data_IF_516484294871
#
_entry.id   IF_516484294871
#
_cell.length_a   1.000
_cell.length_b   1.000
_cell.length_c   1.000
_cell.angle_alpha   90.00
_cell.angle_beta   90.00
_cell.angle_gamma   90.00
#
_symmetry.space_group_name_H-M   'P 1'
#
loop_
_entity.id
_entity.type
_entity.pdbx_description
1 polymer ?
#
# COMPACT_ATOMS: atom_id res chain seq x y z
N UNK A 1 14.64 11.54 32.03
CA UNK A 1 15.76 11.72 31.25
C UNK A 1 15.26 11.42 29.39
N UNK A 2 14.65 10.24 29.55
CA UNK A 2 14.20 9.90 27.92
C UNK A 2 13.34 10.51 27.45
N UNK A 3 11.52 10.80 28.21
CA UNK A 3 10.72 11.98 27.38
C UNK A 3 11.75 13.32 27.22
N UNK A 4 12.57 13.86 28.09
CA UNK A 4 13.21 15.52 27.46
C UNK A 4 13.65 14.89 26.03
N UNK A 5 14.30 13.60 26.17
CA UNK A 5 15.02 13.41 24.74
C UNK A 5 14.29 13.02 23.60
N UNK A 6 13.30 12.07 23.63
CA UNK A 6 12.05 12.26 22.62
C UNK A 6 11.42 13.50 22.32
N UNK A 7 11.01 14.20 22.92
CA UNK A 7 10.25 15.25 22.72
C UNK A 7 11.49 15.89 21.94
N UNK A 8 12.69 16.11 22.53
CA UNK A 8 13.63 17.26 21.91
C UNK A 8 13.78 16.29 20.16
N UNK A 9 13.99 15.28 20.24
CA UNK A 9 14.15 14.71 18.62
C UNK A 9 12.78 14.70 17.84
N UNK A 10 11.55 14.91 18.56
CA UNK A 10 10.34 15.37 18.24
C UNK A 10 10.62 16.23 17.61
N UNK A 11 10.84 17.46 18.20
CA UNK A 11 10.89 18.77 17.75
C UNK A 11 11.96 19.21 16.89
N UNK A 12 13.06 18.42 16.54
CA UNK A 12 14.15 18.63 15.76
C UNK A 12 13.55 17.82 14.34
N UNK A 13 13.20 16.82 14.36
CA UNK A 13 13.11 16.18 13.31
C UNK A 13 11.68 16.72 12.78
N UNK A 14 10.58 17.02 13.49
CA UNK A 14 9.30 17.42 12.71
C UNK A 14 9.19 19.27 12.82
N UNK A 15 10.27 20.07 13.29
CA UNK A 15 10.01 21.54 13.56
C UNK A 15 9.07 21.98 14.61
N UNK A 16 7.89 20.95 14.75
CA UNK A 16 6.72 21.19 15.92
C UNK A 16 7.13 21.83 17.04
N UNK A 17 6.49 23.00 17.92
CA UNK A 17 7.09 23.56 19.18
C UNK A 17 6.12 22.59 19.91
N UNK A 18 6.58 22.02 20.79
CA UNK A 18 6.18 21.90 22.11
C UNK A 18 6.80 22.35 23.62
N UNK A 19 5.40 22.85 23.47
CA UNK A 19 5.58 23.62 25.31
C UNK A 19 5.46 23.01 26.74
N UNK A 20 5.46 23.76 27.59
CA UNK A 20 5.97 23.41 29.04
C UNK A 20 5.15 22.36 29.89
N UNK A 21 3.55 23.07 29.41
CA UNK A 21 2.48 22.53 29.61
C UNK A 21 2.00 20.45 29.05
N UNK A 22 2.27 20.80 27.67
CA UNK A 22 2.20 19.29 27.03
C UNK A 22 3.71 18.57 27.38
N UNK A 23 4.58 18.87 27.71
CA UNK A 23 5.54 18.18 27.94
C UNK A 23 5.23 17.61 29.49
N UNK A 24 4.78 18.79 30.18
CA UNK A 24 4.03 18.28 31.58
C UNK A 24 3.18 17.04 31.69
N UNK A 25 1.97 17.66 31.09
CA UNK A 25 0.84 16.31 30.40
C UNK A 25 1.54 15.04 30.00
N UNK A 26 2.64 14.76 28.91
CA UNK A 26 3.16 13.87 28.64
C UNK A 26 3.99 13.11 29.58
N UNK A 27 4.78 13.81 30.55
CA UNK A 27 5.11 13.22 31.50
C UNK A 27 4.61 12.81 32.64
N UNK A 28 3.20 12.97 32.66
CA UNK A 28 2.47 12.27 33.26
C UNK A 28 1.87 10.89 32.97
N UNK A 29 1.52 11.18 31.63
CA UNK A 29 0.58 10.16 30.51
C UNK A 29 1.40 9.04 30.66
N UNK A 30 2.68 9.35 30.44
CA UNK A 30 4.03 8.47 29.93
C UNK A 30 4.43 7.64 31.25
N UNK A 31 4.06 8.20 32.67
CA UNK A 31 4.48 7.45 33.99
C UNK A 31 3.81 5.72 33.74
N UNK A 32 4.53 5.28 33.10
CA UNK A 32 4.32 4.08 33.48
C UNK A 32 4.63 2.54 32.23
N UNK A 33 4.45 3.72 30.77
CA UNK A 33 5.17 3.24 29.42
C UNK A 33 6.24 2.38 29.76
N UNK A 34 7.05 1.65 29.22
CA UNK A 34 8.42 1.05 28.92
C UNK A 34 8.65 0.96 28.07
N UNK A 35 8.82 2.95 27.78
CA UNK A 35 9.86 3.23 26.45
C UNK A 35 11.42 2.83 25.81
N UNK A 36 11.92 2.03 26.81
CA UNK A 36 13.25 1.33 26.77
C UNK A 36 12.77 -0.21 26.05
N UNK A 37 12.09 -0.74 26.83
CA UNK A 37 11.40 -2.21 26.26
C UNK A 37 10.92 -2.28 24.74
N UNK A 38 10.06 -0.79 24.60
CA UNK A 38 10.03 -0.44 23.07
C UNK A 38 10.28 -0.46 21.97
N UNK A 39 11.95 -0.11 22.48
CA UNK A 39 13.15 -0.11 21.16
C UNK A 39 13.90 -1.66 21.46
N UNK A 40 13.80 -2.04 22.14
CA UNK A 40 14.44 -3.38 22.42
C UNK A 40 13.70 -4.78 21.57
N UNK A 41 11.97 -4.59 21.88
CA UNK A 41 11.57 -5.71 21.69
C UNK A 41 10.44 -5.54 20.70
N UNK A 42 10.10 -4.29 19.93
CA UNK A 42 8.79 -4.33 19.06
C UNK A 42 7.54 -4.63 20.07
N UNK A 43 7.59 -4.05 21.18
CA UNK A 43 6.62 -4.01 21.69
C UNK A 43 5.52 -3.03 21.57
N UNK A 44 4.50 -3.58 20.69
CA UNK A 44 3.22 -2.79 19.93
C UNK A 44 2.44 -2.13 20.73
N UNK A 45 2.00 -2.57 21.90
CA UNK A 45 1.50 -2.08 23.04
C UNK A 45 1.67 -0.82 23.76
N UNK A 46 3.36 -0.67 23.67
CA UNK A 46 4.03 0.84 24.26
C UNK A 46 3.67 1.15 23.25
N UNK A 47 3.55 1.60 21.85
CA UNK A 47 3.86 2.03 20.98
C UNK A 47 2.20 3.16 20.78
N UNK A 48 1.14 1.71 21.01
CA UNK A 48 -0.04 2.52 21.02
C UNK A 48 -0.16 3.07 22.43
N UNK A 49 -0.25 3.02 23.67
CA UNK A 49 0.16 3.66 24.69
C UNK A 49 0.81 4.82 24.62
N UNK A 50 1.70 5.05 23.72
CA UNK A 50 2.47 6.43 23.23
C UNK A 50 1.52 7.26 22.49
N UNK A 51 0.72 6.65 21.48
CA UNK A 51 0.07 7.26 20.47
C UNK A 51 -1.19 7.85 21.23
N UNK A 52 -2.21 7.47 22.06
CA UNK A 52 -2.73 8.10 23.51
C UNK A 52 -2.11 8.92 24.48
N UNK A 53 -1.08 8.94 24.72
CA UNK A 53 -0.78 9.82 25.60
C UNK A 53 -0.80 11.12 24.31
N UNK A 54 0.10 11.47 22.94
CA UNK A 54 0.13 12.25 22.27
C UNK A 54 -1.02 12.64 22.17
N UNK A 55 -2.20 12.15 21.52
CA UNK A 55 -3.38 12.46 21.17
C UNK A 55 -3.85 13.48 22.03
N UNK A 56 -3.92 12.97 23.66
CA UNK A 56 -4.65 13.58 24.64
C UNK A 56 -3.78 14.70 25.06
N UNK A 57 -2.26 15.21 24.80
CA UNK A 57 -1.20 15.96 25.74
C UNK A 57 -0.99 16.78 24.84
N UNK A 58 -0.92 16.67 23.35
CA UNK A 58 -0.33 17.91 22.41
C UNK A 58 -1.18 18.37 21.60
N UNK A 59 -2.57 18.55 21.43
CA UNK A 59 -3.27 19.23 21.24
C UNK A 59 -3.12 19.57 19.63
N UNK A 60 -3.44 20.96 18.93
CA UNK A 60 -2.45 21.51 17.94
C UNK A 60 -1.43 20.89 17.65
N UNK A 61 -0.53 20.46 18.04
CA UNK A 61 0.89 19.74 17.76
C UNK A 61 0.43 18.34 17.21
N UNK A 62 -0.13 17.40 17.98
CA UNK A 62 -0.87 16.49 17.63
C UNK A 62 -1.36 16.70 16.16
N UNK A 63 -2.19 17.31 16.12
CA UNK A 63 -2.75 17.62 14.93
C UNK A 63 -1.86 17.34 13.50
N UNK A 64 -1.17 18.81 14.14
CA UNK A 64 0.53 19.14 13.01
C UNK A 64 1.17 17.15 12.43
N UNK A 65 1.35 16.74 13.84
CA UNK A 65 1.89 15.72 13.81
C UNK A 65 1.13 14.58 12.59
N UNK A 66 -0.25 14.19 12.63
CA UNK A 66 -0.72 13.99 11.69
C UNK A 66 -0.76 14.58 10.51
N UNK A 67 -0.44 15.81 10.10
CA UNK A 67 -0.66 16.47 8.78
C UNK A 67 1.10 16.55 8.07
N UNK A 68 1.86 16.23 8.86
CA UNK A 68 3.05 16.38 8.75
C UNK A 68 3.75 15.55 7.37
N UNK A 69 3.08 14.35 7.18
CA UNK A 69 3.20 13.04 5.82
C UNK A 69 1.95 13.79 4.80
N UNK A 70 0.96 14.37 5.04
CA UNK A 70 0.28 14.56 3.64
C UNK A 70 0.73 16.39 3.16
N UNK A 71 2.13 16.96 3.67
CA UNK A 71 2.37 17.84 3.15
C UNK A 71 1.84 19.36 3.87
N UNK A 72 0.97 19.07 4.70
CA UNK A 72 -0.22 20.41 5.10
C UNK A 72 0.35 20.69 6.41
N UNK A 73 1.08 22.04 6.58
CA UNK A 73 1.38 22.97 7.58
C UNK A 73 -0.52 23.27 8.48
N UNK A 74 -0.03 22.88 9.75
CA UNK A 74 -1.40 23.04 10.36
C UNK A 74 -1.77 24.87 10.24
N UNK A 75 -0.43 25.62 9.94
CA UNK A 75 -0.51 26.85 10.23
C UNK A 75 -1.59 27.62 9.08
N UNK A 76 -1.56 26.77 8.22
CA UNK A 76 -2.03 27.20 6.66
C UNK A 76 -3.29 27.13 6.50
N UNK A 77 -4.02 26.78 7.54
CA UNK A 77 -5.25 26.06 7.41
C UNK A 77 -6.47 27.18 7.77
N UNK A 78 -7.56 27.22 6.80
CA UNK A 78 -8.63 28.27 7.31
C UNK A 78 -9.10 28.11 9.33
N UNK A 79 -9.62 29.24 9.60
CA UNK A 79 -9.92 29.22 10.95
C UNK A 79 -11.04 27.86 10.90
N UNK A 80 -11.88 27.32 9.97
CA UNK A 80 -12.90 26.93 10.22
C UNK A 80 -12.58 24.91 9.96
N UNK A 81 -11.23 24.89 9.33
CA UNK A 81 -10.53 23.23 9.49
C UNK A 81 -10.06 23.08 10.69
N UNK A 82 -9.30 23.90 11.21
CA UNK A 82 -8.57 24.17 12.48
C UNK A 82 -9.29 23.86 13.73
N UNK A 83 -10.98 24.41 13.62
CA UNK A 83 -11.79 24.68 14.65
C UNK A 83 -12.50 22.74 14.72
N UNK A 84 -12.53 22.19 13.25
CA UNK A 84 -13.21 20.85 12.98
C UNK A 84 -12.29 19.82 13.72
N UNK A 85 -11.01 19.90 13.54
CA UNK A 85 -9.67 18.96 13.78
C UNK A 85 -9.67 18.95 15.33
N UNK A 86 -9.70 20.13 15.51
CA UNK A 86 -9.58 20.17 16.98
C UNK A 86 -10.97 19.56 17.86
N UNK A 87 -12.35 19.47 17.26
CA UNK A 87 -13.64 18.69 17.58
C UNK A 87 -13.27 17.80 17.49
N UNK A 88 -12.50 17.10 16.37
CA UNK A 88 -12.29 15.40 15.84
C UNK A 88 -11.46 14.80 16.98
N UNK A 89 -10.41 15.63 17.57
CA UNK A 89 -9.55 15.16 18.51
C UNK A 89 -10.37 15.11 19.74
N UNK A 90 -10.90 16.48 19.96
CA UNK A 90 -11.39 16.28 21.62
C UNK A 90 -12.24 15.48 21.45
N UNK A 91 -13.13 14.48 20.44
CA UNK A 91 -14.11 13.51 20.45
C UNK A 91 -13.51 12.25 20.84
N UNK A 92 -12.16 11.95 20.46
CA UNK A 92 -11.49 10.37 20.88
C UNK A 92 -11.30 10.05 22.19
N UNK A 93 -11.17 9.10 22.06
CA UNK A 93 -11.11 8.11 23.68
C UNK A 93 -9.93 8.44 23.88
N UNK A 94 -8.73 8.93 23.86
CA UNK A 94 -7.18 8.52 24.35
C UNK A 94 -7.14 7.69 25.26
N UNK A 95 -8.39 7.41 26.72
CA UNK A 95 -7.89 6.75 27.44
C UNK A 95 -8.18 5.25 26.71
N UNK A 96 -9.01 5.02 25.99
CA UNK A 96 -8.82 3.77 24.68
C UNK A 96 -8.44 2.96 24.13
N UNK A 97 -7.39 3.74 24.00
CA UNK A 97 -5.91 3.18 23.64
C UNK A 97 -4.87 2.45 24.75
N UNK A 98 -5.66 1.40 24.86
CA UNK A 98 -4.90 0.70 26.62
C UNK A 98 -4.77 -1.01 25.80
N UNK A 99 -4.18 -1.30 24.94
CA UNK A 99 -3.69 -3.08 25.52
C UNK A 99 -4.23 -3.52 24.63
N UNK A 100 -5.15 -3.48 23.75
CA UNK A 100 -5.78 -3.74 22.70
C UNK A 100 -5.27 -3.46 21.45
N UNK A 101 -4.43 -3.87 20.11
CA UNK A 101 -3.79 -3.14 19.21
C UNK A 101 -5.09 -3.29 18.26
N UNK A 102 -5.56 -4.28 18.08
CA UNK A 102 -6.76 -4.06 16.89
C UNK A 102 -7.81 -3.21 16.86
N UNK A 103 -8.22 -2.93 18.27
CA UNK A 103 -9.29 -1.93 18.66
C UNK A 103 -8.59 -0.41 18.64
N UNK A 104 -8.00 -0.15 19.23
CA UNK A 104 -6.46 0.97 18.52
C UNK A 104 -6.57 1.40 17.83
N UNK A 105 -6.02 0.18 16.80
CA UNK A 105 -5.98 0.59 15.17
C UNK A 105 -7.25 1.02 14.72
N UNK A 106 -8.45 0.57 15.07
CA UNK A 106 -9.85 1.11 14.49
C UNK A 106 -10.04 2.61 14.57
N UNK A 107 -9.74 2.41 15.96
CA UNK A 107 -9.94 4.13 16.41
C UNK A 107 -9.21 4.87 16.15
N UNK A 108 -7.51 4.90 15.78
CA UNK A 108 -7.05 5.60 15.08
C UNK A 108 -7.25 5.94 13.02
N UNK A 109 -7.48 4.68 12.82
CA UNK A 109 -8.06 4.64 11.10
C UNK A 109 -9.24 5.83 11.36
N UNK A 110 -10.44 5.73 12.11
CA UNK A 110 -11.47 6.31 12.57
C UNK A 110 -11.08 7.65 12.37
N UNK A 111 -10.32 8.07 13.46
CA UNK A 111 -9.79 9.50 13.73
C UNK A 111 -9.17 9.65 12.42
N UNK A 112 -8.11 9.37 11.81
CA UNK A 112 -7.80 9.93 10.41
C UNK A 112 -8.55 9.93 9.73
N UNK A 113 -9.30 9.45 9.06
CA UNK A 113 -10.14 9.04 7.97
C UNK A 113 -11.56 10.35 8.37
N UNK A 114 -11.72 10.52 9.65
CA UNK A 114 -12.34 11.69 10.33
C UNK A 114 -11.84 13.32 10.74
N UNK A 115 -10.41 13.09 10.60
CA UNK A 115 -9.68 14.16 10.21
C UNK A 115 -9.77 15.02 8.92
N UNK A 116 -9.67 13.80 7.68
CA UNK A 116 -9.89 14.04 6.52
C UNK A 116 -11.20 14.94 6.24
N UNK A 117 -12.07 15.04 6.42
CA UNK A 117 -13.59 15.24 6.36
C UNK A 117 -13.47 16.73 7.03
N UNK A 118 -12.45 17.28 7.73
CA UNK A 118 -12.90 18.81 8.32
C UNK A 118 -11.34 19.43 6.95
N UNK A 119 -10.96 18.73 6.44
CA UNK A 119 -10.13 19.65 5.52
C UNK A 119 -10.51 18.90 3.70
N UNK A 120 -11.33 20.14 3.53
CA UNK A 120 -11.95 19.53 2.30
C UNK A 120 -11.25 19.75 0.95
N UNK A 121 -10.09 20.39 1.14
CA UNK A 121 -8.82 20.16 0.50
C UNK A 121 -8.13 19.84 -0.13
N UNK A 122 -7.55 18.86 1.31
CA UNK A 122 -6.92 17.54 1.35
C UNK A 122 -7.95 16.39 1.47
N UNK A 123 -9.71 16.51 1.40
CA UNK A 123 -10.26 15.27 1.11
C UNK A 123 -9.52 14.31 0.09
N UNK A 124 -9.28 13.13 0.49
CA UNK A 124 -9.37 11.80 -0.58
C UNK A 124 -10.96 12.26 -1.31
N UNK A 125 -11.00 13.11 -1.88
CA UNK A 125 -11.46 12.53 -3.65
C UNK A 125 -9.70 12.43 -3.89
N UNK A 126 -10.23 10.59 -3.84
CA UNK A 126 -8.76 10.15 -4.66
C UNK A 126 -8.48 10.85 -5.89
N UNK A 127 -7.54 10.91 -5.98
CA UNK A 127 -7.27 11.89 -7.23
C UNK A 127 -7.48 13.14 -7.04
N UNK A 128 -6.27 13.97 -7.72
CA UNK A 128 -6.17 15.25 -7.31
C UNK A 128 -6.93 15.69 -8.70
N UNK A 129 -7.66 16.90 -7.71
CA UNK A 129 -8.78 17.56 -8.92
C UNK A 129 -8.70 18.96 -9.47
N UNK A 130 -7.75 18.15 -10.67
CA UNK A 130 -7.14 19.24 -11.63
C UNK A 130 -8.18 19.37 -12.60
N UNK A 131 -9.36 20.36 -12.15
CA UNK A 131 -10.39 20.47 -13.00
C UNK A 131 -9.26 21.06 -14.48
N UNK A 132 -10.02 20.65 -15.50
CA UNK A 132 -9.49 20.96 -16.86
C UNK A 132 -9.17 22.58 -17.25
N UNK A 133 -7.91 22.67 -17.42
CA UNK A 133 -8.08 24.51 -18.06
C UNK A 133 -9.33 24.77 -18.41
N UNK A 134 -9.61 26.09 -18.08
CA UNK A 134 -10.63 26.72 -18.92
C UNK A 134 -10.46 26.99 -20.21
N UNK A 135 -11.82 26.58 -20.84
CA UNK A 135 -11.49 26.80 -22.51
C UNK A 135 -11.02 25.46 -22.67
N UNK A 136 -10.45 24.04 -22.49
CA UNK A 136 -10.61 23.04 -22.72
C UNK A 136 -11.70 22.42 -22.96
N UNK A 137 -11.83 21.24 -24.02
CA UNK A 137 -13.64 20.74 -23.82
C UNK A 137 -13.00 18.85 -23.96
N UNK A 138 -12.54 18.92 -22.43
CA UNK A 138 -12.21 17.83 -21.50
C UNK A 138 -13.31 16.39 -22.14
N UNK A 139 -12.76 15.33 -22.55
CA UNK A 139 -13.74 14.32 -22.70
C UNK A 139 -13.95 13.35 -21.68
N UNK A 140 -13.39 13.21 -21.04
CA UNK A 140 -13.47 12.42 -19.66
C UNK A 140 -13.24 13.51 -18.21
N UNK A 141 -13.66 12.98 -17.18
CA UNK A 141 -13.43 13.86 -15.97
C UNK A 141 -11.88 13.41 -15.00
N UNK A 142 -11.42 14.86 -14.67
CA UNK A 142 -10.17 14.32 -13.82
C UNK A 142 -9.90 14.09 -12.72
N UNK A 143 -11.46 13.47 -12.25
CA UNK A 143 -11.44 12.96 -10.99
C UNK A 143 -12.39 11.45 -10.55
N UNK A 144 -12.41 10.86 -9.74
CA UNK A 144 -13.18 9.65 -9.09
C UNK A 144 -15.02 10.11 -8.94
N UNK A 145 -14.97 11.41 -8.54
CA UNK A 145 -16.25 11.72 -8.18
C UNK A 145 -17.42 11.75 -9.64
N UNK A 146 -16.43 12.49 -10.30
CA UNK A 146 -17.24 12.12 -11.89
C UNK A 146 -16.48 11.71 -13.19
N UNK A 147 -16.35 10.71 -12.41
CA UNK A 147 -15.84 9.16 -13.55
C UNK A 147 -17.19 9.11 -14.46
N UNK A 148 -16.54 8.22 -15.81
CA UNK A 148 -17.27 8.16 -16.73
C UNK A 148 -17.76 6.51 -16.45
N UNK A 149 -18.74 6.02 -16.48
CA UNK A 149 -19.04 4.58 -16.29
C UNK A 149 -18.71 3.82 -17.59
N UNK A 150 -18.26 3.24 -17.33
CA UNK A 150 -17.91 1.87 -18.52
C UNK A 150 -18.26 0.24 -18.00
N UNK A 151 -18.13 -0.18 -19.03
CA UNK A 151 -18.73 -1.89 -18.76
C UNK A 151 -17.27 -2.87 -18.83
N UNK A 152 -17.03 -3.89 -18.16
CA UNK A 152 -16.58 -5.12 -18.39
C UNK A 152 -16.61 -5.97 -19.86
N UNK A 153 -15.85 -5.48 -20.34
CA UNK A 153 -15.97 -6.30 -21.74
C UNK A 153 -16.32 -5.79 -22.89
N UNK A 154 -16.26 -3.86 -22.94
CA UNK A 154 -16.69 -2.54 -23.68
C UNK A 154 -15.49 -2.30 -24.05
N UNK A 155 -14.34 -1.53 -24.81
CA UNK A 155 -13.98 -0.82 -25.02
C UNK A 155 -14.18 0.57 -25.29
N UNK A 156 -13.35 1.32 -24.39
CA UNK A 156 -14.11 2.86 -24.31
C UNK A 156 -12.93 3.66 -24.65
N UNK A 157 -12.88 4.60 -25.45
CA UNK A 157 -12.10 5.09 -26.39
C UNK A 157 -12.43 7.09 -25.16
N UNK A 158 -10.94 7.53 -25.40
CA UNK A 158 -10.85 8.56 -24.52
C UNK A 158 -9.72 9.68 -25.06
N UNK A 159 -9.11 10.50 -24.84
CA UNK A 159 -8.03 12.29 -25.16
C UNK A 159 -7.48 12.24 -23.98
N UNK A 160 -6.35 12.22 -24.00
CA UNK A 160 -5.68 13.06 -23.17
C UNK A 160 -5.37 14.47 -23.39
N UNK A 161 -6.07 15.72 -23.48
CA UNK A 161 -6.21 16.80 -24.57
C UNK A 161 -5.25 17.88 -23.92
N UNK A 162 -4.17 17.82 -22.69
CA UNK A 162 -3.42 18.82 -22.21
C UNK A 162 -2.22 17.81 -21.28
N UNK A 163 -1.18 18.59 -21.00
CA UNK A 163 -0.10 17.89 -20.34
C UNK A 163 -1.00 17.64 -18.97
N UNK A 164 -0.58 16.79 -18.23
CA UNK A 164 -1.36 16.08 -16.87
C UNK A 164 -3.11 16.32 -16.74
N UNK A 165 -3.43 15.90 -17.89
CA UNK A 165 -4.73 15.78 -18.33
C UNK A 165 -4.85 14.07 -18.03
N UNK A 166 -5.88 13.53 -17.65
CA UNK A 166 -5.75 12.32 -16.65
C UNK A 166 -7.58 11.81 -16.66
N UNK A 167 -7.82 10.59 -16.75
CA UNK A 167 -9.27 10.28 -17.39
C UNK A 167 -9.49 9.36 -16.35
N UNK A 168 -10.66 10.08 -15.24
CA UNK A 168 -11.28 8.59 -14.30
C UNK A 168 -12.67 8.24 -14.91
N UNK A 169 -12.34 6.61 -15.08
CA UNK A 169 -13.46 5.43 -15.57
C UNK A 169 -13.49 4.88 -14.40
N UNK A 170 -15.33 4.44 -14.21
CA UNK A 170 -16.00 3.16 -13.03
C UNK A 170 -16.42 2.54 -13.61
N UNK A 171 -16.08 1.22 -12.75
CA UNK A 171 -16.66 0.11 -13.70
C UNK A 171 -16.85 -0.55 -11.83
N UNK A 172 -18.13 -1.59 -12.00
CA UNK A 172 -18.26 -2.14 -10.93
C UNK A 172 -17.67 -4.05 -11.16
N UNK A 173 -17.19 -3.93 -9.71
CA UNK A 173 -16.25 -5.16 -9.92
C UNK A 173 -16.88 -6.38 -9.05
N UNK A 174 -16.80 -7.44 -9.08
CA UNK A 174 -17.50 -8.77 -8.72
C UNK A 174 -16.05 -9.23 -7.88
N UNK A 175 -16.55 -9.71 -6.84
CA UNK A 175 -15.41 -10.28 -5.78
C UNK A 175 -14.88 -11.56 -6.28
N UNK A 176 -13.88 -11.75 -6.29
CA UNK A 176 -13.08 -13.14 -7.02
C UNK A 176 -13.20 -12.86 -7.85
N UNK A 177 -13.52 -12.66 -9.01
CA UNK A 177 -13.19 -11.93 -10.71
C UNK A 177 -11.65 -11.45 -10.94
N UNK A 178 -11.12 -12.37 -12.00
CA UNK A 178 -9.57 -11.71 -11.76
C UNK A 178 -9.54 -10.66 -12.97
N UNK A 179 -9.47 -9.85 -13.12
CA UNK A 179 -9.65 -8.54 -14.39
C UNK A 179 -8.23 -8.24 -14.92
N UNK A 180 -8.83 -8.01 -16.05
CA UNK A 180 -7.86 -7.46 -16.94
C UNK A 180 -7.85 -5.96 -17.70
N UNK A 181 -6.84 -4.73 -17.47
CA UNK A 181 -7.17 -3.71 -17.81
C UNK A 181 -6.00 -3.01 -18.58
N UNK A 182 -6.55 -3.04 -19.72
CA UNK A 182 -5.20 -2.56 -20.92
C UNK A 182 -5.38 -1.13 -21.56
N UNK A 183 -5.10 -0.20 -21.48
CA UNK A 183 -5.01 1.31 -22.56
C UNK A 183 -4.43 0.44 -23.73
N UNK A 184 -4.89 0.73 -25.07
CA UNK A 184 -4.37 0.95 -26.67
C UNK A 184 -3.80 1.92 -26.88
N UNK A 185 -2.76 2.49 -27.43
CA UNK A 185 -2.56 3.41 -27.87
C UNK A 185 -2.87 4.03 -28.98
N UNK A 186 -3.67 4.97 -28.93
CA UNK A 186 -3.71 5.44 -30.06
C UNK A 186 -2.99 6.71 -30.82
N UNK A 187 -3.24 7.80 -30.72
CA UNK A 187 -2.40 9.20 -30.98
C UNK A 187 -1.35 9.45 -29.73
N UNK A 188 -1.74 8.89 -28.56
CA UNK A 188 -1.05 9.26 -27.48
C UNK A 188 0.25 8.15 -27.59
N UNK A 189 1.22 8.22 -27.18
CA UNK A 189 2.26 7.16 -27.34
C UNK A 189 3.02 6.58 -26.58
N UNK A 190 2.57 6.98 -24.80
CA UNK A 190 2.68 6.36 -23.86
C UNK A 190 1.84 6.67 -22.53
N UNK A 191 0.68 5.77 -22.58
CA UNK A 191 -0.49 5.81 -21.48
C UNK A 191 -0.20 5.06 -20.65
N UNK A 192 -0.85 5.35 -19.65
CA UNK A 192 -0.37 4.50 -18.05
C UNK A 192 -1.58 4.12 -17.48
N UNK A 193 -2.00 3.40 -16.49
CA UNK A 193 -3.32 2.82 -16.15
C UNK A 193 -2.77 2.79 -14.37
N UNK A 194 -3.70 3.19 -13.81
CA UNK A 194 -4.07 2.80 -12.30
C UNK A 194 -5.57 2.84 -11.67
N UNK A 195 -5.50 1.37 -11.45
CA UNK A 195 -6.67 1.12 -10.50
C UNK A 195 -6.98 1.67 -8.95
N UNK A 196 -8.00 2.50 -8.49
CA UNK A 196 -8.26 2.73 -7.05
C UNK A 196 -9.43 2.05 -6.77
N UNK A 197 -9.42 1.80 -5.08
CA UNK A 197 -10.52 1.36 -4.55
C UNK A 197 -11.71 2.18 -4.23
N UNK A 198 -12.35 2.04 -3.37
CA UNK A 198 -13.76 3.00 -3.09
C UNK A 198 -13.37 4.34 -2.49
N UNK A 199 -12.37 3.85 -2.21
CA UNK A 199 -11.27 5.02 -0.74
C UNK A 199 -10.85 5.52 -1.20
N UNK A 200 -10.52 5.77 -2.65
CA UNK A 200 -9.32 6.37 -3.30
C UNK A 200 -8.25 5.73 -3.29
N UNK A 201 -8.03 4.66 -2.70
CA UNK A 201 -6.45 4.37 -2.15
C UNK A 201 -6.01 3.42 -3.81
N UNK A 202 -5.07 3.65 -4.41
CA UNK A 202 -4.38 2.96 -5.17
C UNK A 202 -4.06 1.86 -4.77
N UNK A 203 -4.61 1.01 -5.70
CA UNK A 203 -4.65 -0.67 -5.37
C UNK A 203 -3.38 -1.37 -6.65
N UNK A 204 -3.38 -0.82 -7.68
CA UNK A 204 -2.27 -1.20 -9.00
C UNK A 204 -2.00 -0.16 -9.57
N UNK A 205 -0.79 0.41 -10.37
CA UNK A 205 -0.17 0.95 -11.68
C UNK A 205 0.33 0.21 -12.91
N UNK A 206 0.31 0.60 -13.68
CA UNK A 206 1.42 -0.20 -14.71
C UNK A 206 1.72 1.09 -15.57
N UNK A 207 2.63 1.03 -16.11
CA UNK A 207 2.85 1.78 -17.56
C UNK A 207 3.55 1.24 -18.37
N UNK A 208 4.57 0.55 -18.34
CA UNK A 208 4.93 -0.40 -19.28
C UNK A 208 5.14 -1.66 -19.53
N UNK A 209 4.10 -2.56 -20.24
CA UNK A 209 3.83 -3.91 -20.20
C UNK A 209 4.24 -4.56 -21.56
N UNK A 210 5.17 -5.60 -21.55
CA UNK A 210 5.63 -6.52 -22.61
C UNK A 210 6.52 -6.32 -23.80
N UNK A 211 7.38 -5.41 -22.93
CA UNK A 211 8.20 -4.43 -24.12
C UNK A 211 7.45 -3.24 -24.89
N UNK A 212 6.52 -2.83 -24.47
CA UNK A 212 6.08 -1.61 -25.21
C UNK A 212 5.63 -0.57 -24.21
N UNK A 213 5.48 0.56 -24.47
CA UNK A 213 4.50 1.89 -23.80
C UNK A 213 3.03 1.74 -23.91
N UNK A 214 2.77 0.53 -23.89
CA UNK A 214 1.01 0.01 -23.17
C UNK A 214 0.96 -0.71 -22.37
N UNK A 215 -0.13 -0.20 -20.98
CA UNK A 215 0.30 -0.57 -19.81
C UNK A 215 -0.88 -1.52 -20.28
N UNK A 216 -0.51 -2.84 -19.08
CA UNK A 216 -1.36 -3.95 -18.92
C UNK A 216 -1.23 -4.87 -17.29
N UNK A 217 -2.38 -3.92 -16.62
CA UNK A 217 -2.56 -4.07 -15.74
C UNK A 217 -3.35 -5.89 -15.24
N UNK A 218 -3.33 -6.31 -13.97
CA UNK A 218 -4.02 -7.54 -13.44
C UNK A 218 -4.32 -7.10 -12.45
N UNK A 219 -5.27 -7.65 -12.20
CA UNK A 219 -6.21 -7.44 -10.78
C UNK A 219 -7.19 -8.62 -10.18
N UNK A 220 -6.58 -8.91 -8.89
CA UNK A 220 -7.58 -9.88 -8.49
C UNK A 220 -8.91 -9.27 -7.58
N UNK A 221 -10.11 -9.10 -7.54
CA UNK A 221 -11.23 -8.40 -6.94
C UNK A 221 -11.15 -8.93 -5.48
N UNK A 222 -10.92 -8.19 -4.57
CA UNK A 222 -11.02 -8.84 -2.82
C UNK A 222 -12.40 -8.23 -2.45
N UNK A 223 -13.25 -7.63 -2.92
CA UNK A 223 -14.38 -7.32 -3.16
C UNK A 223 -15.76 -6.79 -4.32
N UNK A 224 -16.70 -7.03 -3.86
CA UNK A 224 -17.68 -6.49 -4.92
C UNK A 224 -18.23 -4.58 -4.92
N UNK A 225 -18.33 -4.13 -5.80
CA UNK A 225 -18.42 -2.62 -5.57
C UNK A 225 -18.08 -1.98 -6.77
N UNK A 226 -17.47 -0.44 -6.75
CA UNK A 226 -17.13 -0.04 -8.07
C UNK A 226 -15.83 0.26 -7.71
N UNK A 227 -14.92 0.29 -8.71
CA UNK A 227 -13.86 0.46 -8.47
C UNK A 227 -13.04 1.76 -9.80
N UNK A 228 -12.34 2.07 -9.78
CA UNK A 228 -12.39 3.63 -10.48
C UNK A 228 -10.92 3.85 -11.18
N UNK A 229 -10.74 3.57 -11.97
CA UNK A 229 -9.70 3.55 -13.42
C UNK A 229 -9.14 5.13 -14.13
N UNK A 230 -8.31 5.27 -13.62
CA UNK A 230 -7.42 6.78 -13.88
C UNK A 230 -6.66 6.04 -15.37
N UNK A 231 -6.74 6.70 -16.64
CA UNK A 231 -5.80 6.52 -17.68
C UNK A 231 -5.15 7.85 -17.81
N UNK A 232 -3.83 7.91 -17.48
CA UNK A 232 -2.48 8.75 -17.40
C UNK A 232 -1.95 9.15 -18.39
N UNK A 233 -0.64 9.19 -18.86
CA UNK A 233 0.73 9.31 -20.00
C UNK A 233 0.90 10.48 -20.07
N UNK A 234 2.36 10.15 -20.73
CA UNK A 234 3.31 11.02 -20.91
C UNK A 234 3.17 11.56 -22.26
N UNK A 235 1.94 12.48 -22.39
CA UNK A 235 1.86 13.34 -23.09
C UNK A 235 0.28 13.70 -23.76
N UNK A 236 -0.05 13.72 -24.98
CA UNK A 236 -1.61 14.01 -25.09
C UNK A 236 -1.57 13.36 -26.51
N UNK A 237 -3.27 13.08 -26.43
CA UNK A 237 -3.33 12.27 -27.43
C UNK A 237 -4.46 10.89 -27.12
N UNK A 238 -5.20 10.52 -28.35
CA UNK A 238 -6.56 9.63 -27.92
C UNK A 238 -5.76 7.93 -27.56
N UNK A 239 -6.73 7.16 -26.90
CA UNK A 239 -6.32 6.42 -26.77
C UNK A 239 -7.50 5.07 -26.17
N UNK A 240 -7.52 3.73 -26.22
CA UNK A 240 -8.53 3.00 -25.78
C UNK A 240 -8.61 1.99 -24.71
N UNK A 241 -8.93 2.65 -23.45
CA UNK A 241 -9.51 1.48 -22.39
C UNK A 241 -10.24 0.44 -22.44
N UNK A 242 -9.74 -0.79 -21.82
CA UNK A 242 -10.64 -2.01 -22.06
C UNK A 242 -10.38 -2.87 -20.94
N UNK A 243 -11.30 -2.81 -19.90
CA UNK A 243 -11.32 -3.83 -18.70
C UNK A 243 -12.15 -5.13 -18.82
N UNK A 244 -11.70 -6.28 -18.76
CA UNK A 244 -11.88 -7.15 -19.01
C UNK A 244 -11.63 -8.06 -17.96
N UNK A 245 -12.95 -9.28 -18.03
CA UNK A 245 -12.66 -10.54 -16.99
C UNK A 245 -11.65 -11.15 -17.69
N UNK A 246 -10.25 -11.34 -17.21
CA UNK A 246 -8.98 -12.52 -17.28
C UNK A 246 -9.47 -13.89 -17.68
N UNK A 247 -9.50 -14.73 -18.62
CA UNK A 247 -9.48 -16.15 -18.59
C UNK A 247 -7.93 -16.65 -18.08
N UNK A 248 -7.09 -15.77 -17.29
CA UNK A 248 -6.13 -16.67 -17.15
C UNK A 248 -6.05 -16.77 -16.06
N UNK A 249 -5.46 -18.29 -16.08
CA UNK A 249 -5.19 -19.25 -14.53
C UNK A 249 -4.63 -19.18 -14.24
N UNK A 250 -3.86 -18.20 -13.23
CA UNK A 250 -2.64 -18.03 -12.08
C UNK A 250 -2.53 -19.27 -11.68
N UNK A 251 -1.38 -20.09 -11.73
CA UNK A 251 -0.94 -21.25 -11.14
C UNK A 251 -0.31 -21.21 -9.38
N UNK A 252 -0.54 -19.88 -9.15
CA UNK A 252 -0.12 -19.54 -6.89
C UNK A 252 -0.49 -18.35 -7.25
N UNK A 253 -1.63 -18.47 -5.90
CA UNK A 253 -1.92 -16.96 -5.55
C UNK A 253 -1.30 -15.87 -5.62
N UNK A 254 -1.18 -14.60 -5.53
CA UNK A 254 -0.63 -13.59 -5.36
C UNK A 254 -0.52 -13.25 -3.31
N UNK A 255 -1.09 -14.02 -2.79
CA UNK A 255 -1.88 -13.25 -1.52
C UNK A 255 -1.71 -14.49 -0.15
N UNK A 256 -1.32 -14.18 0.61
CA UNK A 256 -1.16 -15.43 1.90
C UNK A 256 -2.18 -16.33 2.30
N UNK A 257 -3.33 -16.01 1.64
CA UNK A 257 -4.81 -16.35 1.72
C UNK A 257 -4.76 -17.39 1.32
N UNK A 258 -4.52 -17.66 -0.01
CA UNK A 258 -4.13 -18.40 -1.25
C UNK A 258 -2.70 -19.04 -1.51
N UNK A 259 -2.22 -19.23 -0.47
CA UNK A 259 -0.75 -19.32 -0.88
C UNK A 259 -0.61 -21.11 -1.25
N UNK A 260 0.08 -21.51 -1.62
CA UNK A 260 0.65 -22.87 -2.40
C UNK A 260 1.37 -23.39 -1.28
N UNK A 261 0.22 -24.28 -0.51
CA UNK A 261 1.54 -25.26 0.83
C UNK A 261 2.81 -26.20 0.09
N UNK A 262 3.78 -25.87 0.25
CA UNK A 262 4.90 -27.00 0.19
C UNK A 262 5.29 -27.65 1.20
N UNK A 263 6.39 -29.15 0.62
CA UNK A 263 6.75 -30.03 1.35
C UNK A 263 8.41 -29.58 1.59
N UNK A 264 8.92 -29.38 3.13
CA UNK A 264 10.38 -28.74 3.16
C UNK A 264 10.97 -30.00 2.07
N UNK A 265 12.49 -29.66 1.24
CA UNK A 265 13.01 -31.12 0.06
C UNK A 265 12.39 -31.42 -1.01
N UNK A 266 11.01 -30.88 -1.10
CA UNK A 266 10.63 -30.87 -2.37
C UNK A 266 10.51 -29.70 -3.22
N UNK A 267 10.85 -29.91 -4.60
CA UNK A 267 10.90 -29.11 -5.40
C UNK A 267 9.42 -28.65 -6.16
N UNK A 268 8.90 -27.57 -6.45
CA UNK A 268 7.87 -26.90 -6.82
C UNK A 268 8.02 -26.28 -7.84
N UNK A 269 7.00 -26.16 -9.20
CA UNK A 269 7.43 -25.67 -10.29
C UNK A 269 5.69 -24.48 -10.28
N UNK A 270 6.16 -23.21 -10.67
CA UNK A 270 5.67 -21.87 -11.20
C UNK A 270 5.71 -20.88 -12.04
N UNK A 271 4.78 -20.32 -12.49
CA UNK A 271 5.00 -19.92 -13.86
C UNK A 271 4.35 -18.00 -12.87
N UNK A 272 5.23 -16.85 -13.53
CA UNK A 272 4.77 -15.50 -13.31
C UNK A 272 4.62 -15.12 -14.62
N UNK A 273 3.11 -15.02 -15.14
CA UNK A 273 2.14 -14.94 -15.83
C UNK A 273 2.31 -13.59 -16.39
N UNK A 274 2.36 -12.38 -15.50
CA UNK A 274 1.90 -10.95 -15.65
C UNK A 274 3.37 -10.42 -15.16
N UNK A 275 3.76 -9.25 -15.68
CA UNK A 275 4.77 -8.43 -14.96
C UNK A 275 4.64 -8.22 -13.47
N UNK A 276 3.88 -8.08 -12.54
CA UNK A 276 3.82 -8.21 -11.84
C UNK A 276 3.20 -9.79 -10.59
N UNK A 277 3.23 -10.74 -11.12
CA UNK A 277 2.92 -11.96 -10.59
C UNK A 277 3.80 -12.15 -9.49
N UNK A 278 3.08 -12.58 -8.42
CA UNK A 278 3.60 -12.87 -7.38
C UNK A 278 3.26 -14.35 -6.62
N UNK A 279 4.32 -15.37 -7.22
CA UNK A 279 3.55 -16.66 -6.38
C UNK A 279 4.08 -16.77 -4.55
N UNK A 280 3.27 -16.96 -3.99
CA UNK A 280 2.43 -17.19 -2.64
C UNK A 280 2.93 -18.80 -2.51
N UNK A 281 4.15 -19.13 -0.93
CA UNK A 281 3.87 -20.44 -0.66
C UNK A 281 3.64 -20.26 0.37
N UNK A 282 3.54 -21.58 1.07
CA UNK A 282 3.58 -21.76 2.65
C UNK A 282 4.21 -22.84 2.85
N UNK A 283 5.52 -22.94 3.99
CA UNK A 283 5.50 -24.21 5.06
C UNK A 283 5.78 -24.35 6.45
N UNK A 284 5.50 -25.17 7.15
CA UNK A 284 5.63 -25.22 8.55
C UNK A 284 7.15 -25.07 8.81
N UNK A 285 7.67 -23.84 8.95
CA UNK A 285 9.08 -24.04 9.77
C UNK A 285 9.42 -24.69 11.41
N UNK A 286 10.57 -24.81 11.61
CA UNK A 286 10.53 -25.76 13.19
C UNK A 286 11.72 -24.64 13.64
N UNK A 287 11.27 -24.77 14.72
CA UNK A 287 12.37 -23.87 15.68
C UNK A 287 13.54 -24.39 16.17
N UNK A 288 14.71 -23.63 15.74
CA UNK A 288 16.29 -23.94 15.65
C UNK A 288 16.64 -24.71 14.56
N UNK A 289 15.90 -24.60 13.48
CA UNK A 289 16.16 -25.65 12.15
C UNK A 289 16.44 -24.78 10.93
N UNK A 290 17.68 -24.57 10.26
CA UNK A 290 17.88 -23.99 9.07
C UNK A 290 17.30 -24.35 7.74
N UNK A 291 17.03 -23.13 6.98
CA UNK A 291 16.43 -23.20 5.98
C UNK A 291 16.96 -22.89 5.06
N UNK A 292 17.37 -23.41 3.54
CA UNK A 292 17.64 -22.66 2.01
C UNK A 292 16.59 -23.19 1.58
N UNK A 293 16.29 -21.82 1.18
CA UNK A 293 15.59 -21.13 0.13
C UNK A 293 16.10 -21.09 -1.47
N UNK A 294 16.02 -21.62 -2.31
CA UNK A 294 16.47 -21.60 -4.13
C UNK A 294 15.59 -21.23 -4.40
N UNK A 295 15.05 -20.32 -5.51
CA UNK A 295 14.77 -20.31 -7.09
C UNK A 295 15.90 -20.77 -8.09
N UNK A 296 15.11 -21.76 -8.99
CA UNK A 296 16.09 -22.35 -9.79
C UNK A 296 15.51 -21.41 -11.29
N UNK A 297 16.13 -20.55 -12.21
CA UNK A 297 15.36 -19.89 -13.15
C UNK A 297 15.09 -20.77 -14.26
N UNK A 298 14.00 -20.30 -14.91
CA UNK A 298 13.36 -21.36 -15.52
C UNK A 298 13.88 -20.50 -17.07
N UNK A 299 12.25 -20.54 -17.32
CA UNK A 299 12.28 -18.97 -18.84
C UNK A 299 12.16 -17.91 -17.80
N UNK A 300 11.85 -17.56 -16.65
CA UNK A 300 12.42 -16.42 -15.76
C UNK A 300 13.61 -15.71 -16.07
N UNK A 301 14.28 -14.93 -16.77
CA UNK A 301 15.64 -14.85 -16.07
C UNK A 301 16.09 -14.19 -15.09
N UNK A 302 14.68 -13.34 -14.32
CA UNK A 302 15.99 -12.54 -13.20
C UNK A 302 14.59 -12.53 -12.23
N UNK A 303 14.48 -13.87 -11.67
CA UNK A 303 13.46 -13.65 -10.19
C UNK A 303 13.44 -13.26 -8.73
N UNK A 304 13.03 -13.12 -8.43
CA UNK A 304 13.16 -12.24 -6.76
C UNK A 304 12.92 -13.73 -5.32
N UNK A 305 13.17 -13.59 -4.29
CA UNK A 305 12.42 -14.15 -3.39
C UNK A 305 12.36 -13.64 -2.19
N UNK A 306 11.29 -13.33 -1.53
CA UNK A 306 11.28 -13.07 -0.44
C UNK A 306 10.43 -13.64 0.73
N UNK A 307 10.80 -13.68 1.88
CA UNK A 307 10.71 -14.57 2.84
C UNK A 307 9.65 -13.55 4.17
N UNK A 308 8.67 -14.20 4.31
CA UNK A 308 7.50 -13.91 5.05
C UNK A 308 7.28 -14.72 6.43
N UNK A 309 6.87 -14.04 7.38
CA UNK A 309 6.06 -14.25 8.70
C UNK A 309 4.46 -14.52 8.88
N UNK A 310 3.94 -14.88 9.73
CA UNK A 310 2.16 -15.18 9.50
C UNK A 310 1.72 -14.20 9.60
N UNK A 311 2.31 -12.70 10.23
CA UNK A 311 1.36 -11.36 10.33
C UNK A 311 2.28 -10.40 8.35
N UNK A 312 2.04 -11.27 7.54
CA UNK A 312 2.84 -10.60 6.39
C UNK A 312 4.19 -9.59 6.39
N UNK A 313 4.62 -9.79 7.65
CA UNK A 313 5.98 -9.00 7.81
C UNK A 313 6.91 -9.77 7.18
N UNK A 314 8.43 -8.60 5.95
CA UNK A 314 8.91 -8.99 5.59
C UNK A 314 10.19 -9.47 6.23
N UNK A 315 10.44 -10.72 6.50
CA UNK A 315 11.39 -11.46 7.38
C UNK A 315 12.94 -11.33 6.30
N UNK A 316 13.21 -11.16 5.55
CA UNK A 316 14.00 -11.66 4.46
C UNK A 316 13.70 -11.11 2.49
N UNK A 317 14.70 -10.81 2.13
CA UNK A 317 14.65 -10.95 0.91
C UNK A 317 15.82 -11.15 -0.06
N UNK A 318 16.12 -11.68 -1.21
CA UNK A 318 17.14 -11.80 -2.32
C UNK A 318 16.75 -11.70 -3.54
N UNK A 319 17.77 -11.47 -4.46
CA UNK A 319 17.62 -10.89 -5.55
C UNK A 319 18.95 -11.37 -6.56
N UNK A 320 19.84 -11.86 -6.15
CA UNK A 320 21.04 -12.08 -7.65
C UNK A 320 22.08 -12.83 -6.27
N UNK A 321 21.92 -13.23 -4.68
CA UNK A 321 23.21 -13.96 -4.29
C UNK A 321 23.45 -15.65 -4.94
N UNK A 322 22.83 -15.96 -5.45
CA UNK A 322 23.22 -17.21 -6.29
C UNK A 322 23.46 -17.68 -7.57
N UNK A 323 22.96 -18.48 -8.56
CA UNK A 323 23.79 -18.56 -9.65
C UNK A 323 23.12 -17.52 -10.63
N UNK A 324 24.39 -16.55 -11.02
CA UNK A 324 23.08 -15.90 -12.32
C UNK A 324 22.85 -14.83 -11.35
N UNK A 325 21.32 -14.68 -12.05
CA UNK A 325 20.69 -13.36 -11.46
C UNK A 325 19.31 -14.28 -10.79
N UNK A 326 19.94 -15.17 -10.09
CA UNK A 326 18.49 -16.52 -9.18
C UNK A 326 19.32 -15.67 -8.09
N UNK A 327 18.14 -16.03 -6.88
CA UNK A 327 18.25 -15.76 -5.37
C UNK A 327 18.38 -16.42 -4.16
N UNK A 328 19.20 -16.75 -3.79
CA UNK A 328 19.72 -17.73 -2.52
C UNK A 328 19.34 -17.34 -1.14
N UNK A 329 18.49 -17.97 -0.35
CA UNK A 329 18.21 -17.27 0.81
C UNK A 329 18.60 -18.47 2.28
N UNK A 330 19.33 -17.95 3.06
CA UNK A 330 19.61 -19.17 4.49
C UNK A 330 18.45 -18.15 5.54
N UNK A 331 17.61 -19.22 5.93
CA UNK A 331 16.81 -18.55 7.02
C UNK A 331 17.35 -19.62 8.15
N UNK A 332 17.40 -19.09 9.41
CA UNK A 332 17.08 -19.62 11.06
C UNK A 332 16.29 -19.62 11.30
N UNK A 333 15.27 -20.21 11.97
CA UNK A 333 14.04 -20.54 12.79
C UNK A 333 14.01 -20.26 14.24
N UNK A 334 13.36 -18.99 14.44
CA UNK A 334 13.99 -18.77 15.97
C UNK A 334 12.44 -18.90 16.63
N UNK A 335 11.56 -19.06 15.60
CA UNK A 335 9.62 -20.15 16.04
C UNK A 335 9.68 -20.87 15.10
N UNK A 336 8.34 -21.63 15.73
CA UNK A 336 7.90 -22.71 14.95
C UNK A 336 6.69 -22.40 14.98
N UNK A 337 5.99 -22.20 12.99
CA UNK A 337 5.05 -22.17 12.92
C UNK A 337 5.21 -21.61 11.26
N UNK A 338 4.10 -21.22 10.31
CA UNK A 338 3.66 -20.82 8.92
C UNK A 338 4.96 -19.54 8.44
N UNK A 339 5.75 -20.17 7.83
CA UNK A 339 7.00 -19.20 6.96
C UNK A 339 6.12 -18.96 5.37
N UNK A 340 6.07 -17.90 5.14
CA UNK A 340 5.57 -17.08 3.35
C UNK A 340 6.57 -17.04 2.64
N UNK A 341 6.86 -17.74 1.38
CA UNK A 341 8.19 -17.94 0.50
C UNK A 341 7.48 -17.34 -0.48
N UNK A 342 7.49 -15.95 -0.83
CA UNK A 342 7.16 -15.17 -2.27
C UNK A 342 8.22 -15.55 -3.34
N UNK A 343 7.73 -15.74 -4.41
CA UNK A 343 8.42 -15.66 -6.11
C UNK A 343 8.29 -14.28 -6.75
N UNK A 344 8.80 -13.69 -6.94
CA UNK A 344 8.71 -12.29 -7.99
C UNK A 344 9.71 -12.79 -9.13
N UNK A 345 9.62 -11.91 -9.48
CA UNK A 345 10.78 -11.45 -10.50
C UNK A 345 11.02 -10.45 -11.32
N UNK A 346 11.76 -9.84 -12.04
CA UNK A 346 11.93 -8.61 -13.27
C UNK A 346 11.13 -9.32 -14.82
N UNK A 347 9.95 -9.26 -14.98
CA UNK A 347 9.51 -10.09 -16.17
C UNK A 347 8.73 -11.18 -15.91
N UNK A 348 8.30 -12.13 -16.89
CA UNK A 348 7.23 -13.10 -16.55
C UNK A 348 8.31 -14.49 -17.07
N UNK A 349 7.75 -15.22 -16.61
CA UNK A 349 8.49 -17.03 -16.98
C UNK A 349 8.23 -18.01 -15.86
N UNK A 350 8.31 -18.96 -16.33
CA UNK A 350 8.72 -20.21 -15.18
C UNK A 350 9.89 -20.04 -14.36
N UNK A 351 9.90 -20.77 -13.19
CA UNK A 351 10.60 -21.22 -12.47
C UNK A 351 10.72 -22.13 -11.49
N UNK A 352 11.73 -23.04 -10.63
CA UNK A 352 11.25 -23.86 -9.90
C UNK A 352 11.82 -23.47 -8.29
N UNK A 353 10.80 -23.21 -7.65
CA UNK A 353 11.55 -23.19 -5.77
C UNK A 353 11.53 -24.64 -5.18
N UNK A 354 12.62 -24.25 -4.44
CA UNK A 354 13.00 -25.55 -3.45
C UNK A 354 13.35 -24.68 -2.07
N UNK A 355 12.30 -25.02 -0.97
CA UNK A 355 12.55 -25.12 0.74
C UNK A 355 13.51 -26.00 1.20
N UNK A 356 14.95 -26.77 1.50
CA UNK A 356 15.32 -27.37 2.27
C UNK A 356 16.30 -27.39 3.38
N UNK A 357 15.86 -27.99 3.99
CA UNK A 357 16.86 -28.02 5.47
C UNK A 357 18.61 -27.93 5.23
N UNK A 358 18.91 -26.65 5.50
CA UNK A 358 20.54 -26.84 5.51
C UNK A 358 21.70 -26.58 6.63
#
# INVERSE_FOLDING_TARGET
>A
MVLSGLVRSMQTETGIMIGAEETACLRESMAGIDVIGMVESSDDLGAIALLGAFGRCLGDAFISLMLVDSGVEFEDLSDGEKACLRERQAGVDWDGFTGDPEASFEAFLELSFGMFECLPELGFDGVSSVEAPAGVDDDHANSSADATATRVGEATGGSLEYDGDVDFFVFDAVEGDFYELSVAPGTLEDPTVALYGVEGWQLNYDDDSGGSWAPLLYWSADGTGPRYVEVGGYGTGSYTLTIAVSDLEDDHADSSEGATAIEVGEAVQGTLHYDDDVDYFVFDAVWGERYELNVEPGTLEDPTLALYDADVWQLDYDDDSGDGLAPLLFWFADGSGPLYVVVGGYGIGSYTLTVARG
#
